data_IF_619506383328
#
_entry.id   IF_619506383328
#
_cell.length_a   1.000
_cell.length_b   1.000
_cell.length_c   1.000
_cell.angle_alpha   90.00
_cell.angle_beta   90.00
_cell.angle_gamma   90.00
#
_symmetry.space_group_name_H-M   'P 1'
#
loop_
_entity.id
_entity.type
_entity.pdbx_description
1 polymer ?
#
# COMPACT_ATOMS: atom_id res chain seq x y z
N UNK A 1 11.54 -3.98 -0.35
CA UNK A 1 11.28 -3.35 0.95
C UNK A 1 10.07 -2.50 1.50
N UNK A 2 9.32 -2.58 1.12
CA UNK A 2 7.93 -1.80 1.64
C UNK A 2 7.65 -2.75 2.88
N UNK A 3 7.91 -3.27 2.81
CA UNK A 3 7.38 -4.68 4.12
C UNK A 3 7.89 -4.04 5.24
N UNK A 4 9.14 -3.13 5.75
CA UNK A 4 9.51 -3.07 6.55
C UNK A 4 9.20 -1.82 7.65
N UNK A 5 8.21 -0.90 7.22
CA UNK A 5 7.86 -0.12 8.19
C UNK A 5 6.45 0.05 8.94
N UNK A 6 6.02 -1.31 8.71
CA UNK A 6 4.62 -1.19 9.62
C UNK A 6 4.63 -2.80 10.76
N UNK A 7 5.74 -3.28 10.15
CA UNK A 7 6.58 -4.09 11.31
C UNK A 7 6.31 -4.56 12.79
N UNK A 8 7.04 -3.38 13.46
CA UNK A 8 7.49 -3.21 15.00
C UNK A 8 5.64 -2.94 15.15
N UNK A 9 4.67 -2.01 15.64
CA UNK A 9 3.48 -1.38 15.66
C UNK A 9 2.83 -3.03 15.85
N UNK A 10 2.49 -4.10 15.03
CA UNK A 10 1.66 -4.89 15.13
C UNK A 10 2.01 -5.86 15.61
N UNK A 11 3.38 -6.25 15.51
CA UNK A 11 4.14 -7.49 16.64
C UNK A 11 4.35 -6.90 18.23
N UNK A 12 4.07 -5.66 18.45
CA UNK A 12 3.97 -5.27 19.63
C UNK A 12 2.32 -5.81 20.50
N UNK A 13 1.63 -5.20 19.37
CA UNK A 13 -0.38 -5.21 19.64
C UNK A 13 -0.50 -6.78 20.01
N UNK A 14 0.40 -7.60 19.54
CA UNK A 14 0.07 -9.14 19.48
C UNK A 14 0.47 -10.29 20.68
N UNK A 15 1.83 -9.75 20.97
CA UNK A 15 2.51 -9.83 22.13
C UNK A 15 2.33 -9.07 23.45
N UNK A 16 1.54 -8.15 23.25
CA UNK A 16 0.71 -7.66 24.40
C UNK A 16 -0.76 -8.13 24.62
N UNK A 17 -1.60 -8.25 23.78
CA UNK A 17 -2.69 -9.06 23.71
C UNK A 17 -2.49 -10.79 24.30
N UNK A 18 -1.49 -11.20 23.43
CA UNK A 18 -1.13 -12.24 24.11
C UNK A 18 -0.69 -12.84 25.35
N UNK A 19 0.49 -11.79 26.01
CA UNK A 19 -0.02 -11.60 27.30
C UNK A 19 -0.63 -11.42 28.10
N UNK A 20 -1.62 -10.53 27.72
CA UNK A 20 -3.05 -10.04 28.62
C UNK A 20 -3.89 -11.47 28.51
N UNK A 21 -3.91 -12.36 28.07
CA UNK A 21 -4.62 -13.29 27.50
C UNK A 21 -4.45 -14.30 28.40
N UNK A 22 -2.65 -14.91 28.33
CA UNK A 22 -2.30 -15.45 29.80
C UNK A 22 -2.32 -15.36 30.93
N UNK A 23 -2.47 -13.64 31.12
CA UNK A 23 -2.54 -13.46 32.45
C UNK A 23 -3.70 -13.80 33.01
N UNK A 24 -5.06 -13.42 32.55
CA UNK A 24 -6.40 -13.70 32.59
C UNK A 24 -6.52 -14.96 32.72
N UNK A 25 -5.96 -16.02 31.55
CA UNK A 25 -6.71 -17.22 31.72
C UNK A 25 -5.65 -17.81 33.22
N UNK A 26 -4.63 -17.37 33.60
CA UNK A 26 -3.79 -17.81 34.94
C UNK A 26 -4.47 -17.41 35.71
N UNK A 27 -5.16 -15.85 35.94
CA UNK A 27 -5.94 -15.57 37.30
C UNK A 27 -7.22 -16.50 37.19
N UNK A 28 -7.65 -16.64 36.62
CA UNK A 28 -9.00 -17.60 36.10
C UNK A 28 -8.84 -18.98 36.26
N UNK A 29 -7.74 -19.57 35.69
CA UNK A 29 -7.35 -20.60 36.94
C UNK A 29 -6.76 -20.98 38.10
N UNK A 30 -5.82 -20.26 39.17
CA UNK A 30 -5.78 -19.83 39.76
C UNK A 30 -7.19 -19.43 40.79
N UNK A 31 -8.30 -19.05 40.88
CA UNK A 31 -9.47 -18.81 40.95
C UNK A 31 -10.03 -20.27 41.16
N UNK A 32 -10.24 -20.60 40.18
CA UNK A 32 -10.88 -22.14 40.32
C UNK A 32 -9.93 -23.22 41.21
N UNK A 33 -8.76 -23.42 41.24
CA UNK A 33 -8.09 -23.78 42.18
C UNK A 33 -8.19 -23.95 43.73
N UNK A 34 -8.56 -22.06 43.70
CA UNK A 34 -8.27 -22.45 45.47
C UNK A 34 -10.13 -22.40 45.09
N UNK A 35 -11.11 -21.97 45.00
CA UNK A 35 -12.63 -22.96 44.81
C UNK A 35 -12.43 -24.39 45.43
N UNK A 36 -11.88 -24.79 44.39
CA UNK A 36 -11.94 -26.77 44.48
C UNK A 36 -10.98 -26.95 45.87
N UNK A 37 -9.91 -26.35 46.26
CA UNK A 37 -8.99 -26.80 47.19
C UNK A 37 -10.05 -26.39 48.50
N UNK A 38 -10.41 -25.44 48.37
CA UNK A 38 -11.31 -24.89 49.95
C UNK A 38 -12.80 -25.70 49.97
N UNK A 39 -13.31 -26.10 49.01
CA UNK A 39 -14.86 -26.82 48.86
C UNK A 39 -15.01 -28.22 49.00
N UNK A 40 -13.85 -28.98 47.78
CA UNK A 40 -13.65 -30.17 47.61
C UNK A 40 -12.48 -31.42 48.62
N UNK A 41 -11.77 -30.66 48.25
CA UNK A 41 -10.27 -30.99 49.20
C UNK A 41 -10.32 -30.69 50.54
N UNK A 42 -10.42 -29.37 50.89
CA UNK A 42 -9.65 -29.55 52.64
C UNK A 42 -11.15 -29.98 53.71
N UNK A 43 -12.53 -30.26 53.08
CA UNK A 43 -13.18 -31.29 53.73
C UNK A 43 -13.22 -32.37 54.07
N UNK A 44 -13.10 -33.21 53.01
CA UNK A 44 -12.45 -34.42 52.89
C UNK A 44 -11.14 -34.61 53.47
N UNK A 45 -9.89 -33.59 53.82
CA UNK A 45 -8.89 -33.61 54.67
C UNK A 45 -9.53 -33.84 55.97
N UNK A 46 -10.35 -32.86 56.11
CA UNK A 46 -10.70 -32.54 57.18
C UNK A 46 -11.36 -33.91 58.28
N UNK A 47 -12.14 -34.34 57.54
CA UNK A 47 -12.90 -35.73 58.02
C UNK A 47 -11.98 -36.85 58.04
N UNK A 48 -11.28 -37.09 57.26
CA UNK A 48 -9.97 -38.06 57.23
C UNK A 48 -8.99 -37.85 58.53
N UNK A 49 -8.84 -36.87 58.88
CA UNK A 49 -8.55 -36.31 60.22
C UNK A 49 -8.79 -36.43 61.26
N UNK A 50 -10.66 -35.90 61.09
CA UNK A 50 -11.29 -35.92 62.48
C UNK A 50 -12.04 -37.69 62.96
N UNK A 51 -11.93 -38.54 61.38
CA UNK A 51 -12.14 -40.07 61.70
C UNK A 51 -10.87 -40.81 62.67
N UNK A 52 -9.80 -39.95 62.34
CA UNK A 52 -8.28 -40.80 63.18
C UNK A 52 -8.54 -39.97 64.26
N UNK A 53 -8.48 -38.94 64.74
CA UNK A 53 -8.59 -38.46 65.98
C UNK A 53 -9.40 -39.46 66.74
N UNK A 54 -10.25 -40.00 66.12
CA UNK A 54 -11.47 -40.69 67.53
C UNK A 54 -10.08 -42.27 67.84
N UNK A 55 -9.36 -42.20 67.17
CA UNK A 55 -8.42 -43.48 67.34
C UNK A 55 -7.07 -43.57 68.26
N UNK A 56 -6.93 -42.27 68.89
CA UNK A 56 -5.84 -42.05 69.90
C UNK A 56 -4.78 -42.14 69.35
N UNK A 57 -3.43 -41.35 69.85
CA UNK A 57 -2.35 -40.88 69.32
C UNK A 57 -1.46 -42.48 69.72
N UNK A 58 -1.41 -43.02 68.50
CA UNK A 58 -0.89 -44.47 68.58
C UNK A 58 0.77 -44.06 67.15
N UNK A 59 1.49 -44.68 67.14
CA UNK A 59 2.31 -44.71 65.91
C UNK A 59 1.84 -45.65 64.44
N UNK A 60 0.65 -46.78 65.04
CA UNK A 60 -0.12 -47.02 64.29
C UNK A 60 -2.04 -46.38 63.52
N UNK A 61 -1.50 -45.83 64.05
CA UNK A 61 -2.98 -44.50 64.03
C UNK A 61 -2.24 -43.75 63.05
N UNK A 62 -0.87 -42.96 62.87
CA UNK A 62 -0.34 -42.55 61.79
C UNK A 62 -0.24 -43.03 60.48
N UNK A 63 0.20 -44.73 60.20
CA UNK A 63 -0.18 -45.06 58.87
C UNK A 63 -1.39 -45.42 58.55
N UNK A 64 -2.41 -45.47 59.43
CA UNK A 64 -3.93 -45.50 59.22
C UNK A 64 -4.30 -44.60 58.48
N UNK A 65 -4.19 -42.77 58.58
CA UNK A 65 -4.18 -42.01 58.67
C UNK A 65 -4.01 -42.02 57.23
N UNK A 66 -2.37 -41.87 57.15
CA UNK A 66 -1.79 -41.68 55.97
C UNK A 66 -2.46 -42.74 54.77
N UNK A 67 -2.75 -44.05 54.81
CA UNK A 67 -3.85 -44.85 54.40
C UNK A 67 -4.95 -44.60 53.53
N UNK A 68 -5.68 -43.93 54.92
CA UNK A 68 -7.30 -43.55 54.60
C UNK A 68 -6.75 -41.92 53.66
N UNK A 69 -5.98 -41.20 53.86
CA UNK A 69 -5.86 -39.97 52.99
C UNK A 69 -5.54 -40.26 51.77
N UNK A 70 -4.78 -41.10 51.52
CA UNK A 70 -4.32 -41.42 50.49
C UNK A 70 -5.45 -41.83 49.53
N UNK A 71 -6.29 -42.70 50.10
CA UNK A 71 -7.99 -43.84 49.58
C UNK A 71 -8.75 -42.45 49.28
N UNK A 72 -8.54 -40.99 50.55
CA UNK A 72 -9.92 -40.24 49.77
C UNK A 72 -9.27 -39.84 49.10
N UNK A 73 -7.95 -39.34 48.77
CA UNK A 73 -7.78 -38.53 47.92
C UNK A 73 -7.79 -39.05 46.39
N UNK A 74 -7.33 -40.57 46.17
CA UNK A 74 -7.19 -41.52 44.90
C UNK A 74 -8.86 -40.98 44.83
N UNK A 75 -10.14 -41.24 45.93
CA UNK A 75 -11.57 -40.90 45.41
C UNK A 75 -11.78 -39.43 44.57
N UNK A 76 -11.05 -38.59 44.95
CA UNK A 76 -11.64 -37.43 44.67
C UNK A 76 -11.71 -37.54 42.52
N UNK A 77 -12.99 -37.19 42.47
CA UNK A 77 -12.80 -37.34 40.79
C UNK A 77 -12.49 -36.07 40.49
N UNK A 78 -11.41 -36.00 40.08
CA UNK A 78 -10.65 -34.71 39.82
C UNK A 78 -11.33 -34.03 38.61
N UNK A 79 -12.93 -33.58 38.58
CA UNK A 79 -13.57 -32.79 37.75
C UNK A 79 -13.01 -31.71 37.48
N UNK A 80 -11.97 -31.62 36.64
CA UNK A 80 -11.41 -30.47 36.40
C UNK A 80 -12.00 -29.49 35.26
N UNK A 81 -12.58 -28.45 36.12
CA UNK A 81 -13.73 -27.43 34.69
C UNK A 81 -12.74 -26.88 33.75
N UNK A 82 -11.18 -27.28 33.74
CA UNK A 82 -10.37 -26.43 32.56
C UNK A 82 -10.08 -27.76 32.05
N UNK A 83 -10.11 -29.27 32.33
CA UNK A 83 -9.56 -30.41 31.59
C UNK A 83 -7.94 -30.48 31.70
N UNK A 84 -7.44 -29.15 32.73
CA UNK A 84 -6.04 -28.84 32.18
C UNK A 84 -5.11 -30.59 32.79
N UNK A 85 -5.58 -31.42 33.94
CA UNK A 85 -5.15 -32.63 34.23
C UNK A 85 -5.57 -34.01 33.73
N UNK A 86 -5.00 -34.96 33.58
CA UNK A 86 -5.04 -36.39 32.97
C UNK A 86 -5.64 -37.06 34.47
N UNK A 87 -4.28 -37.09 35.23
CA UNK A 87 -4.87 -38.23 36.29
C UNK A 87 -3.56 -37.20 37.60
N UNK A 88 -4.57 -37.79 38.50
CA UNK A 88 -3.34 -37.32 39.88
C UNK A 88 -3.31 -38.28 40.82
N UNK A 89 -2.18 -38.22 41.42
CA UNK A 89 -1.42 -39.42 42.31
C UNK A 89 -0.85 -39.13 43.22
N UNK A 90 -2.07 -39.29 44.43
CA UNK A 90 -1.48 -38.97 46.06
C UNK A 90 -0.63 -40.06 46.35
N UNK A 91 1.14 -39.62 46.97
CA UNK A 91 1.85 -40.89 47.31
C UNK A 91 2.62 -39.72 48.90
N UNK A 92 2.74 -40.66 50.25
CA UNK A 92 3.54 -40.69 51.15
C UNK A 92 5.27 -40.11 50.68
N UNK A 93 5.33 -38.90 51.29
CA UNK A 93 6.58 -38.37 51.21
C UNK A 93 8.09 -39.19 51.05
N UNK A 94 7.68 -40.37 52.04
CA UNK A 94 8.77 -40.92 52.54
C UNK A 94 9.80 -41.96 51.88
N UNK A 95 9.66 -42.05 50.17
CA UNK A 95 10.35 -43.19 49.71
C UNK A 95 9.68 -43.34 48.42
N UNK A 96 10.04 -42.71 47.33
CA UNK A 96 10.67 -42.75 46.16
C UNK A 96 10.78 -41.70 44.97
N UNK A 97 11.85 -41.12 45.01
CA UNK A 97 12.46 -40.13 43.54
C UNK A 97 11.90 -41.53 42.40
N UNK A 98 10.54 -41.65 42.04
CA UNK A 98 10.58 -41.87 40.48
C UNK A 98 11.20 -41.37 39.77
N UNK A 99 12.31 -41.90 39.29
CA UNK A 99 12.86 -41.26 38.04
C UNK A 99 11.86 -41.45 36.87
N UNK A 100 10.93 -40.02 36.82
CA UNK A 100 10.08 -40.22 35.83
C UNK A 100 10.87 -39.43 34.40
N UNK A 101 11.80 -39.98 33.90
CA UNK A 101 12.47 -39.60 32.65
C UNK A 101 11.73 -38.51 31.43
N UNK A 102 10.15 -39.28 31.75
CA UNK A 102 9.34 -38.54 30.80
C UNK A 102 9.33 -37.08 31.05
N UNK A 103 9.70 -35.51 30.03
CA UNK A 103 9.32 -34.61 30.64
C UNK A 103 7.77 -34.17 30.65
N UNK A 104 6.85 -35.07 30.81
CA UNK A 104 5.51 -34.44 31.48
C UNK A 104 5.80 -33.91 32.82
N UNK A 105 5.11 -32.13 32.64
CA UNK A 105 5.05 -31.54 33.19
C UNK A 105 4.03 -31.90 34.34
N UNK A 106 4.91 -32.65 35.38
CA UNK A 106 3.87 -32.51 36.63
C UNK A 106 4.38 -31.11 37.79
N UNK A 107 2.90 -31.04 37.98
CA UNK A 107 2.36 -30.10 39.17
C UNK A 107 3.05 -30.85 40.48
N UNK A 108 3.48 -30.52 41.46
CA UNK A 108 3.63 -31.30 42.53
C UNK A 108 3.10 -30.15 43.79
N UNK A 109 1.93 -31.08 44.07
CA UNK A 109 1.64 -30.39 45.36
C UNK A 109 1.57 -30.70 46.77
N UNK A 110 2.39 -29.92 47.64
CA UNK A 110 2.70 -30.04 48.99
C UNK A 110 1.30 -29.34 49.94
N UNK A 111 0.77 -30.89 50.44
CA UNK A 111 -0.24 -30.14 51.43
C UNK A 111 0.52 -30.53 53.17
N UNK A 112 0.63 -29.62 53.59
CA UNK A 112 0.85 -29.93 54.70
C UNK A 112 0.14 -30.40 55.64
N UNK A 113 0.43 -31.66 56.54
CA UNK A 113 -0.23 -32.20 57.71
C UNK A 113 -0.33 -31.02 58.89
N UNK A 114 -1.46 -30.66 59.40
CA UNK A 114 -1.57 -29.73 60.61
C UNK A 114 -1.43 -30.92 61.53
N UNK A 115 -0.28 -31.63 62.18
CA UNK A 115 -0.49 -32.28 63.24
C UNK A 115 0.53 -31.72 64.43
N UNK A 116 0.24 -31.21 65.33
CA UNK A 116 0.91 -30.18 65.87
C UNK A 116 2.75 -31.33 66.84
N UNK A 117 2.20 -32.69 65.92
CA UNK A 117 3.78 -33.60 66.39
C UNK A 117 4.50 -34.04 65.18
N UNK A 118 3.72 -33.76 63.77
CA UNK A 118 4.35 -34.57 62.48
C UNK A 118 4.95 -33.07 62.16
N UNK A 119 5.73 -32.22 62.05
CA UNK A 119 5.69 -30.93 61.90
C UNK A 119 6.59 -30.69 60.58
N UNK A 120 7.02 -31.75 59.92
CA UNK A 120 7.92 -31.77 58.61
C UNK A 120 6.99 -32.61 57.37
N UNK A 121 6.05 -33.59 58.26
CA UNK A 121 5.03 -34.40 57.37
C UNK A 121 4.18 -33.77 55.67
N UNK A 122 4.78 -34.02 54.45
CA UNK A 122 3.99 -33.15 53.58
C UNK A 122 3.61 -34.44 52.61
N UNK A 123 2.28 -34.41 52.06
CA UNK A 123 1.79 -35.40 51.06
C UNK A 123 2.23 -35.01 49.61
N UNK A 124 2.90 -35.57 48.92
CA UNK A 124 2.65 -35.16 47.58
C UNK A 124 1.71 -35.73 46.67
N UNK A 125 0.96 -35.09 46.20
CA UNK A 125 0.08 -35.41 44.70
C UNK A 125 0.69 -34.51 43.73
N UNK A 126 1.41 -35.72 42.78
CA UNK A 126 1.51 -35.46 41.25
C UNK A 126 0.42 -35.66 40.34
N UNK A 127 0.19 -34.62 39.77
CA UNK A 127 -0.43 -34.20 38.62
C UNK A 127 -0.27 -34.15 37.17
N UNK A 128 -0.62 -34.84 36.37
CA UNK A 128 -0.31 -35.09 35.08
C UNK A 128 -0.63 -34.21 34.00
N UNK A 129 -0.26 -33.29 33.37
CA UNK A 129 -0.82 -31.69 33.17
C UNK A 129 -1.30 -32.84 31.65
N UNK A 130 -2.73 -32.50 30.71
CA UNK A 130 -2.87 -32.40 29.94
C UNK A 130 -2.18 -31.34 28.79
N UNK A 131 -1.79 -32.19 27.61
CA UNK A 131 -1.27 -31.13 26.47
C UNK A 131 -2.33 -30.11 26.14
N UNK A 132 -2.21 -29.12 26.80
CA UNK A 132 -3.89 -28.02 26.48
C UNK A 132 -3.51 -27.46 25.28
N UNK A 133 -4.87 -27.38 24.63
CA UNK A 133 -4.18 -27.41 22.94
C UNK A 133 -3.89 -25.67 22.53
N UNK A 134 -3.64 -25.10 23.48
CA UNK A 134 -2.91 -23.64 23.26
C UNK A 134 -2.07 -23.81 21.89
N UNK A 135 -1.13 -24.72 21.62
CA UNK A 135 -0.20 -24.61 20.51
C UNK A 135 -1.54 -24.77 19.26
N UNK A 136 -2.42 -25.20 19.23
CA UNK A 136 -2.94 -25.09 17.99
C UNK A 136 -4.13 -24.07 18.29
N UNK A 137 -4.29 -23.10 19.37
CA UNK A 137 -4.97 -21.60 19.14
C UNK A 137 -4.31 -20.57 18.91
N UNK A 138 -2.41 -20.74 19.04
CA UNK A 138 -1.72 -20.07 18.43
C UNK A 138 -1.73 -20.02 16.95
N UNK A 139 -0.88 -21.44 16.89
CA UNK A 139 -1.34 -21.68 14.96
C UNK A 139 -2.20 -21.34 14.69
N UNK A 140 -3.46 -21.52 14.92
CA UNK A 140 -4.89 -21.12 13.98
C UNK A 140 -4.59 -19.29 14.17
N UNK A 141 -4.32 -18.64 15.19
CA UNK A 141 -3.59 -17.48 15.41
C UNK A 141 -2.94 -16.53 14.56
N UNK A 142 -1.90 -17.24 14.02
CA UNK A 142 -0.51 -17.07 13.24
C UNK A 142 -1.25 -17.25 11.75
N UNK A 143 -1.97 -18.72 11.68
CA UNK A 143 -2.58 -18.58 10.39
C UNK A 143 -3.86 -17.44 10.25
N UNK A 144 -4.39 -16.86 11.01
CA UNK A 144 -5.82 -15.71 10.87
C UNK A 144 -4.72 -14.83 10.52
N UNK A 145 -3.94 -14.60 11.47
CA UNK A 145 -2.76 -12.93 11.03
C UNK A 145 -2.60 -13.11 9.73
N UNK A 146 -1.62 -13.96 9.01
CA UNK A 146 -0.49 -14.16 8.04
C UNK A 146 -1.94 -14.34 6.77
N UNK A 147 -3.36 -14.72 6.96
CA UNK A 147 -4.10 -14.90 6.19
C UNK A 147 -5.13 -13.23 5.89
N UNK A 148 -4.83 -12.36 7.10
CA UNK A 148 -5.41 -10.89 7.24
C UNK A 148 -3.70 -10.13 6.19
N UNK A 149 -3.12 -10.46 6.88
CA UNK A 149 -2.27 -9.65 5.83
C UNK A 149 -1.86 -10.26 4.36
N UNK A 150 -2.43 -11.51 4.03
CA UNK A 150 -2.54 -11.46 2.68
C UNK A 150 -3.73 -10.99 1.88
N UNK A 151 -4.95 -10.72 2.51
CA UNK A 151 -5.82 -10.17 1.69
C UNK A 151 -5.81 -8.41 1.96
N UNK A 152 -5.16 -8.49 2.65
CA UNK A 152 -4.56 -6.33 3.18
C UNK A 152 -3.50 -5.87 2.04
N UNK A 153 -2.49 -6.54 2.06
CA UNK A 153 -1.88 -6.30 0.61
C UNK A 153 -2.45 -5.91 -0.59
N UNK A 154 -2.69 -4.53 -0.46
CA UNK A 154 -3.29 -4.13 -1.88
C UNK A 154 -1.94 -4.58 -2.61
N UNK A 155 -2.83 -5.45 -3.86
CA UNK A 155 -1.31 -5.79 -4.93
C UNK A 155 -1.51 -4.83 -5.71
N UNK A 156 -0.22 -4.26 -5.68
CA UNK A 156 0.03 -2.83 -6.32
C UNK A 156 0.32 -3.66 -7.78
N UNK A 157 -0.52 -2.89 -9.01
CA UNK A 157 -0.43 -3.47 -10.07
C UNK A 157 1.11 -3.56 -10.35
N UNK A 158 1.59 -3.90 -11.67
CA UNK A 158 2.96 -4.03 -12.51
C UNK A 158 3.31 -1.98 -12.57
N UNK A 159 2.76 -1.10 -13.56
CA UNK A 159 2.60 -0.31 -13.29
C UNK A 159 3.17 0.58 -12.28
N UNK A 160 2.24 0.36 -10.69
CA UNK A 160 2.42 1.20 -9.58
C UNK A 160 3.54 0.85 -9.15
N UNK A 161 4.02 -0.89 -9.30
CA UNK A 161 5.09 -0.93 -8.90
C UNK A 161 6.40 -0.40 -9.09
N UNK A 162 6.45 -0.23 -10.99
CA UNK A 162 7.57 0.57 -11.70
C UNK A 162 7.28 2.28 -11.30
N UNK A 163 6.22 2.74 -11.12
CA UNK A 163 5.99 3.91 -10.52
C UNK A 163 6.97 3.76 -9.42
N UNK A 164 6.42 3.12 -8.38
CA UNK A 164 7.33 3.28 -6.71
C UNK A 164 8.71 2.98 -6.87
N UNK A 165 9.11 2.31 -7.82
CA UNK A 165 10.09 1.53 -7.93
C UNK A 165 11.30 3.44 -8.07
N UNK A 166 10.86 3.77 -9.02
CA UNK A 166 10.87 4.96 -9.98
C UNK A 166 11.31 6.11 -8.77
N UNK A 167 9.88 6.05 -8.17
CA UNK A 167 10.07 7.42 -6.77
C UNK A 167 11.28 6.65 -5.66
N UNK A 168 11.19 5.74 -5.38
CA UNK A 168 12.64 5.17 -4.32
C UNK A 168 13.91 5.65 -4.81
N UNK A 169 14.08 5.24 -6.40
CA UNK A 169 15.22 5.94 -6.68
C UNK A 169 15.56 7.43 -7.13
N UNK A 170 14.41 8.11 -7.15
CA UNK A 170 15.00 10.12 -7.18
C UNK A 170 14.62 9.54 -5.86
N UNK A 171 14.14 9.35 -4.45
CA UNK A 171 14.31 9.72 -2.97
C UNK A 171 16.01 8.66 -2.92
N UNK A 172 16.26 8.00 -3.39
CA UNK A 172 18.20 7.88 -3.21
C UNK A 172 19.18 8.54 -3.72
N UNK A 173 18.46 9.35 -4.49
CA UNK A 173 19.78 10.59 -5.37
C UNK A 173 19.29 12.01 -4.81
N UNK A 174 18.49 11.99 -3.81
CA UNK A 174 18.05 13.51 -2.51
C UNK A 174 17.58 14.05 -3.66
N UNK A 175 16.58 13.26 -5.00
CA UNK A 175 15.43 14.80 -4.91
C UNK A 175 14.40 14.72 -4.56
N UNK A 176 14.25 13.62 -3.95
CA UNK A 176 12.87 13.42 -2.92
C UNK A 176 12.99 12.83 -1.86
N UNK A 177 12.19 14.32 -0.26
CA UNK A 177 12.14 13.67 0.60
C UNK A 177 11.71 12.35 1.03
N UNK A 178 12.67 11.34 1.90
CA UNK A 178 12.00 10.11 2.55
C UNK A 178 10.29 10.59 3.09
N UNK A 179 9.99 11.56 3.65
CA UNK A 179 8.83 12.13 4.14
C UNK A 179 7.94 12.47 2.93
N UNK A 180 8.34 12.71 2.12
CA UNK A 180 7.25 13.02 1.08
C UNK A 180 7.44 11.18 0.36
N UNK A 181 7.93 11.03 0.08
CA UNK A 181 7.89 9.63 -0.42
C UNK A 181 6.93 8.62 -0.09
N UNK A 182 6.74 8.43 1.42
CA UNK A 182 5.73 8.21 2.06
C UNK A 182 4.54 8.48 2.12
N UNK A 183 3.98 9.83 2.11
CA UNK A 183 3.07 10.51 1.76
C UNK A 183 2.58 10.36 0.35
N UNK A 184 3.26 10.51 -1.01
CA UNK A 184 3.25 9.65 -1.90
C UNK A 184 2.39 8.40 -2.38
N UNK A 185 3.14 7.30 -0.96
CA UNK A 185 2.83 6.43 -1.57
C UNK A 185 1.55 6.12 -0.45
N UNK A 186 1.09 7.25 0.21
CA UNK A 186 -0.24 6.92 1.19
C UNK A 186 -1.16 7.51 -0.10
N UNK A 187 -1.01 8.53 -0.79
CA UNK A 187 -2.16 9.25 -2.02
C UNK A 187 -1.96 8.10 -2.90
N UNK A 188 -0.99 7.24 -3.64
CA UNK A 188 -0.75 6.12 -4.86
C UNK A 188 -1.79 5.25 -4.47
N UNK A 189 -2.33 4.73 -2.90
CA UNK A 189 -3.13 3.88 -1.89
C UNK A 189 -4.45 4.49 -2.19
N UNK A 190 -4.31 5.63 -1.92
CA UNK A 190 -5.92 6.05 -1.81
C UNK A 190 -6.43 6.19 -3.40
N UNK A 191 -5.66 6.92 -3.83
CA UNK A 191 -6.21 7.08 -5.39
C UNK A 191 -6.32 5.67 -5.99
N UNK A 192 -5.77 4.73 -5.86
CA UNK A 192 -6.23 2.86 -5.93
C UNK A 192 -7.27 2.23 -5.50
N UNK A 193 -7.35 3.12 -4.00
CA UNK A 193 -9.27 2.18 -3.64
C UNK A 193 -10.31 3.25 -4.59
N UNK A 194 -9.84 4.29 -5.29
CA UNK A 194 -11.29 5.15 -5.57
C UNK A 194 -11.16 4.99 -7.04
N UNK A 195 -10.00 4.41 -7.80
CA UNK A 195 -9.54 4.24 -9.32
C UNK A 195 -9.14 2.96 -9.15
N UNK A 196 -9.57 1.52 -9.24
CA UNK A 196 -8.74 0.69 -8.75
C UNK A 196 -8.27 -0.22 -10.09
N UNK A 197 -8.89 0.41 -11.35
CA UNK A 197 -8.68 -0.17 -12.97
C UNK A 197 -8.12 1.16 -13.59
N UNK A 198 -7.91 1.84 -12.86
CA UNK A 198 -7.37 3.51 -13.79
C UNK A 198 -6.05 3.12 -14.68
N UNK A 199 -5.60 3.69 -15.73
CA UNK A 199 -4.22 3.13 -16.19
C UNK A 199 -3.74 4.14 -16.06
N UNK A 200 -2.20 4.05 -16.01
CA UNK A 200 -1.37 5.62 -15.37
C UNK A 200 -0.37 5.64 -16.67
N UNK A 201 -0.45 6.97 -17.48
CA UNK A 201 0.60 6.72 -17.96
C UNK A 201 1.99 7.45 -17.42
N UNK A 202 3.00 6.24 -17.22
CA UNK A 202 3.78 6.25 -16.27
C UNK A 202 4.94 7.13 -17.39
N UNK A 203 5.09 7.52 -18.15
CA UNK A 203 5.99 8.23 -18.95
C UNK A 203 5.48 9.56 -18.89
N UNK A 204 4.63 10.07 -18.98
CA UNK A 204 4.11 11.62 -18.22
C UNK A 204 4.79 11.89 -16.96
N UNK A 205 4.34 10.90 -16.10
CA UNK A 205 4.78 11.12 -14.98
C UNK A 205 6.51 10.64 -14.96
N UNK A 206 7.00 9.99 -15.22
CA UNK A 206 8.23 10.50 -15.32
C UNK A 206 8.71 11.33 -15.92
N UNK A 207 8.14 12.10 -17.20
CA UNK A 207 8.49 13.36 -17.11
C UNK A 207 8.17 14.46 -16.43
N UNK A 208 7.08 14.11 -15.93
CA UNK A 208 6.89 15.31 -14.85
C UNK A 208 7.97 15.03 -13.31
N UNK A 209 8.71 13.83 -13.09
CA UNK A 209 9.78 13.78 -12.10
C UNK A 209 10.94 14.32 -12.89
N UNK A 210 11.32 14.54 -14.24
CA UNK A 210 13.08 14.47 -14.93
C UNK A 210 13.35 16.00 -13.92
N UNK A 211 14.74 16.20 -13.35
CA UNK A 211 14.69 17.09 -12.62
C UNK A 211 15.63 17.97 -13.95
N UNK A 212 15.85 17.07 -15.15
CA UNK A 212 17.13 17.94 -16.05
C UNK A 212 15.94 18.56 -17.37
N UNK A 213 14.59 19.14 -16.49
CA UNK A 213 13.84 19.80 -17.68
C UNK A 213 13.54 21.06 -17.35
N UNK A 214 15.16 21.78 -18.08
CA UNK A 214 16.04 23.31 -17.47
C UNK A 214 15.01 24.14 -16.91
N UNK A 215 13.38 24.41 -17.03
CA UNK A 215 12.99 25.21 -16.70
C UNK A 215 11.85 25.21 -15.74
N UNK A 216 12.12 24.34 -15.10
CA UNK A 216 11.12 23.69 -13.54
C UNK A 216 11.04 22.75 -12.50
N UNK A 217 12.27 23.53 -12.19
CA UNK A 217 12.71 22.81 -10.72
C UNK A 217 10.84 22.82 -10.27
N UNK A 218 9.77 22.45 -10.90
CA UNK A 218 8.44 22.31 -9.96
C UNK A 218 9.06 22.12 -8.36
N UNK A 219 8.51 22.80 -7.73
CA UNK A 219 8.63 22.37 -6.39
C UNK A 219 7.91 21.69 -6.04
N UNK A 220 8.53 19.86 -6.49
CA UNK A 220 7.68 19.31 -5.86
C UNK A 220 6.94 18.65 -4.35
N UNK A 221 7.39 19.91 -3.65
CA UNK A 221 6.50 20.25 -2.28
C UNK A 221 5.28 20.70 -2.34
N UNK A 222 4.66 21.42 -3.31
CA UNK A 222 3.84 22.55 -4.15
C UNK A 222 2.46 21.38 -4.92
N UNK A 223 2.95 20.33 -5.18
CA UNK A 223 2.14 19.63 -6.32
C UNK A 223 1.37 18.29 -5.10
N UNK A 224 -0.17 18.83 -5.18
CA UNK A 224 -1.02 18.42 -4.93
C UNK A 224 -0.79 16.42 -6.07
N UNK A 225 -0.32 15.31 -5.58
CA UNK A 225 0.33 14.22 -6.06
C UNK A 225 -0.76 13.41 -6.38
N UNK A 226 -2.63 13.38 -5.48
CA UNK A 226 -3.57 12.80 -6.10
C UNK A 226 -3.88 13.56 -7.22
N UNK A 227 -4.42 14.74 -7.26
CA UNK A 227 -4.25 15.50 -8.79
C UNK A 227 -3.25 15.28 -9.87
N UNK A 228 -1.81 14.92 -9.66
CA UNK A 228 -1.19 14.08 -10.49
C UNK A 228 -1.62 12.92 -11.13
N UNK A 229 -2.12 11.94 -10.07
CA UNK A 229 -2.17 10.93 -10.59
C UNK A 229 -3.49 10.70 -11.42
N UNK A 230 -4.39 11.57 -10.90
CA UNK A 230 -5.89 11.58 -11.62
C UNK A 230 -5.40 12.15 -12.90
N UNK A 231 -4.38 13.22 -13.04
CA UNK A 231 -4.22 13.87 -14.29
C UNK A 231 -3.09 12.28 -15.15
N UNK A 232 -2.46 11.53 -14.80
CA UNK A 232 -1.74 10.58 -15.40
C UNK A 232 -2.54 9.74 -15.63
N UNK A 233 -3.85 9.73 -14.89
CA UNK A 233 -4.97 8.21 -15.67
C UNK A 233 -5.62 8.89 -16.62
N UNK A 234 -5.72 10.40 -17.01
CA UNK A 234 -6.25 10.77 -17.77
C UNK A 234 -5.36 10.82 -19.59
N UNK A 235 -6.47 10.68 -20.88
CA UNK A 235 -5.85 10.98 -21.68
C UNK A 235 -5.02 12.05 -22.04
N UNK A 236 -3.80 12.47 -22.70
CA UNK A 236 -3.28 14.21 -22.81
C UNK A 236 -3.84 14.79 -23.45
N UNK A 237 -4.17 15.79 -22.90
CA UNK A 237 -4.35 16.80 -23.60
C UNK A 237 -3.54 17.87 -24.38
N UNK A 238 -4.31 18.83 -25.07
CA UNK A 238 -3.35 19.51 -26.18
C UNK A 238 -4.25 21.26 -25.19
N UNK A 239 -3.49 21.92 -25.28
CA UNK A 239 -4.22 23.14 -24.43
C UNK A 239 -3.61 24.35 -24.92
N UNK A 240 -4.25 25.57 -25.32
CA UNK A 240 -3.74 26.73 -26.01
C UNK A 240 -4.45 27.81 -24.93
N UNK A 241 -3.72 28.65 -24.15
CA UNK A 241 -3.38 29.72 -23.05
C UNK A 241 -3.52 30.98 -23.43
N UNK A 242 -3.94 32.23 -23.82
CA UNK A 242 -3.30 33.84 -23.88
C UNK A 242 -3.13 34.24 -22.80
N UNK A 243 -2.29 34.72 -23.00
CA UNK A 243 -0.86 34.95 -22.03
C UNK A 243 -0.61 36.19 -22.16
N UNK A 244 -1.01 37.55 -22.02
CA UNK A 244 -0.11 39.00 -21.80
C UNK A 244 -0.40 38.94 -23.49
N UNK A 245 -1.65 38.62 -24.61
CA UNK A 245 -1.69 38.70 -25.61
C UNK A 245 -1.05 37.72 -27.08
N UNK A 246 0.18 36.64 -26.30
CA UNK A 246 0.72 35.80 -26.67
C UNK A 246 0.05 34.86 -26.07
N UNK A 247 -0.01 33.81 -27.56
CA UNK A 247 -0.53 32.03 -27.49
C UNK A 247 0.58 31.35 -26.96
N UNK A 248 0.23 30.61 -26.14
CA UNK A 248 0.99 29.39 -25.50
C UNK A 248 0.30 28.26 -25.79
N UNK A 249 0.98 26.70 -25.61
CA UNK A 249 0.68 25.80 -25.46
C UNK A 249 1.09 25.05 -24.55
N UNK A 250 0.16 24.00 -24.15
CA UNK A 250 0.58 23.25 -23.11
C UNK A 250 0.11 21.51 -23.68
N UNK A 251 1.05 20.76 -22.69
CA UNK A 251 0.26 19.06 -22.94
C UNK A 251 -0.25 18.85 -21.35
N UNK A 252 -1.46 18.77 -21.48
CA UNK A 252 -2.20 18.46 -19.81
C UNK A 252 -1.64 19.73 -19.37
N UNK A 253 -0.42 19.28 -18.26
CA UNK A 253 0.40 20.56 -17.59
C UNK A 253 1.88 20.91 -17.82
N UNK A 254 2.28 20.13 -18.87
CA UNK A 254 3.35 20.39 -19.39
C UNK A 254 3.70 22.14 -20.05
N UNK A 255 4.29 22.65 -20.49
CA UNK A 255 4.56 24.10 -20.76
C UNK A 255 5.27 23.60 -22.23
N UNK A 256 4.93 23.71 -23.44
CA UNK A 256 6.00 23.33 -24.48
C UNK A 256 6.12 24.93 -25.09
N UNK A 257 7.74 24.82 -25.01
CA UNK A 257 8.46 25.87 -25.32
C UNK A 257 8.45 26.46 -26.60
N UNK A 258 7.91 26.84 -27.14
CA UNK A 258 7.64 27.33 -28.82
C UNK A 258 7.51 28.90 -28.80
N UNK A 259 8.16 29.47 -29.80
CA UNK A 259 7.88 30.64 -30.25
C UNK A 259 6.42 31.20 -30.71
N UNK A 260 6.30 31.78 -30.87
CA UNK A 260 5.00 32.70 -30.91
C UNK A 260 4.26 32.06 -32.21
N UNK A 261 5.25 32.41 -33.54
CA UNK A 261 4.78 31.79 -35.00
C UNK A 261 4.53 29.94 -35.15
N UNK A 262 5.57 28.98 -34.41
CA UNK A 262 5.08 27.34 -34.67
C UNK A 262 4.31 27.50 -33.68
N UNK A 263 3.44 28.09 -32.79
CA UNK A 263 2.55 28.16 -31.54
C UNK A 263 1.27 28.70 -32.15
N UNK A 264 1.30 29.84 -33.36
CA UNK A 264 0.02 29.62 -34.04
C UNK A 264 -0.09 28.94 -35.66
N UNK A 265 0.73 28.63 -36.06
CA UNK A 265 0.75 27.23 -36.63
C UNK A 265 0.18 26.29 -36.39
N UNK A 266 0.24 25.70 -34.73
CA UNK A 266 -0.22 24.65 -33.99
C UNK A 266 -1.63 24.60 -33.98
N UNK A 267 -1.86 25.71 -33.36
CA UNK A 267 -3.08 26.17 -32.97
C UNK A 267 -4.26 26.46 -34.37
N UNK A 268 -3.59 27.12 -35.31
CA UNK A 268 -4.48 26.63 -36.55
C UNK A 268 -4.50 24.98 -36.73
N UNK A 269 -3.87 24.04 -36.92
CA UNK A 269 -3.70 22.81 -37.07
C UNK A 269 -4.86 22.09 -36.11
N UNK A 270 -5.07 22.47 -34.48
CA UNK A 270 -5.76 22.17 -33.62
C UNK A 270 -7.44 22.28 -33.80
N UNK A 271 -7.41 23.74 -34.55
CA UNK A 271 -8.50 23.98 -35.16
C UNK A 271 -9.36 23.29 -36.47
N UNK A 272 -8.62 23.09 -36.92
CA UNK A 272 -8.89 22.31 -37.85
C UNK A 272 -9.06 21.24 -37.65
N UNK A 273 -8.68 20.66 -36.61
CA UNK A 273 -8.46 19.10 -36.16
C UNK A 273 -9.96 18.97 -35.83
N UNK A 274 -10.27 20.34 -34.90
CA UNK A 274 -11.91 20.46 -34.15
C UNK A 274 -13.06 20.50 -34.68
N UNK A 275 -12.70 20.61 -36.47
CA UNK A 275 -13.98 21.95 -37.48
C UNK A 275 -14.49 20.63 -38.32
N UNK A 276 -13.05 19.75 -38.86
CA UNK A 276 -13.39 18.56 -39.91
C UNK A 276 -13.36 17.53 -39.71
N UNK A 277 -14.27 16.74 -40.20
CA UNK A 277 -13.95 15.43 -39.97
C UNK A 277 -13.05 14.45 -39.72
N UNK A 278 -12.12 14.82 -39.87
CA UNK A 278 -11.17 14.18 -40.15
C UNK A 278 -9.29 14.65 -39.73
N UNK A 279 -9.69 16.59 -40.12
CA UNK A 279 -8.46 17.17 -39.85
C UNK A 279 -7.49 17.59 -40.58
N UNK A 280 -7.65 16.78 -41.94
CA UNK A 280 -6.43 16.53 -42.82
C UNK A 280 -5.84 18.12 -43.18
N UNK A 281 -5.02 18.36 -43.42
CA UNK A 281 -4.34 19.33 -44.15
C UNK A 281 -3.82 19.32 -45.02
N UNK A 282 -3.94 19.61 -46.63
CA UNK A 282 -3.16 18.97 -47.82
C UNK A 282 -1.61 20.40 -47.70
N UNK A 283 -0.55 19.79 -47.22
CA UNK A 283 0.45 21.11 -48.23
C UNK A 283 0.10 21.35 -49.60
N UNK A 284 0.17 22.77 -49.92
CA UNK A 284 -0.02 23.17 -50.94
C UNK A 284 1.06 23.01 -52.02
N UNK A 285 0.76 22.79 -53.86
CA UNK A 285 2.35 22.58 -54.51
C UNK A 285 3.61 23.49 -54.17
N UNK A 286 4.76 22.52 -54.54
CA UNK A 286 5.64 23.60 -54.08
C UNK A 286 5.95 24.76 -55.04
N UNK A 287 5.40 24.51 -56.37
CA UNK A 287 5.66 25.74 -56.94
C UNK A 287 4.29 26.64 -57.12
N UNK A 288 2.99 26.35 -55.91
CA UNK A 288 2.20 27.22 -56.20
C UNK A 288 1.60 27.37 -54.06
N UNK A 289 1.97 28.52 -53.76
CA UNK A 289 1.30 29.58 -52.72
C UNK A 289 0.17 28.91 -52.75
N UNK A 290 -0.42 28.99 -51.34
CA UNK A 290 -1.93 29.45 -51.13
C UNK A 290 -2.25 30.54 -50.35
N UNK A 291 -2.73 31.47 -50.78
CA UNK A 291 -3.41 32.22 -50.16
C UNK A 291 -4.77 32.60 -49.23
N UNK A 292 -5.72 31.61 -50.01
CA UNK A 292 -6.67 30.97 -49.17
C UNK A 292 -6.31 30.64 -47.95
N UNK A 293 -4.82 29.43 -48.01
CA UNK A 293 -5.38 28.63 -46.47
C UNK A 293 -4.32 29.62 -45.79
N UNK A 294 -3.95 30.74 -46.24
CA UNK A 294 -2.89 31.82 -45.60
C UNK A 294 -4.04 32.90 -44.36
N UNK A 295 -5.13 33.42 -45.32
CA UNK A 295 -6.30 33.81 -44.41
C UNK A 295 -6.61 33.57 -42.61
N UNK A 296 -6.39 32.44 -42.77
CA UNK A 296 -7.28 31.71 -41.02
C UNK A 296 -6.20 32.05 -40.15
N UNK A 297 -4.36 31.59 -40.62
CA UNK A 297 -3.57 31.88 -39.94
C UNK A 297 -2.99 33.66 -39.97
N UNK A 298 -3.07 34.50 -40.86
CA UNK A 298 -3.02 35.22 -40.90
C UNK A 298 -3.78 36.56 -39.99
N UNK A 299 -5.24 35.67 -39.56
CA UNK A 299 -6.18 36.61 -38.52
C UNK A 299 -5.33 36.17 -36.87
N UNK A 300 -5.06 34.92 -37.28
CA UNK A 300 -4.55 34.30 -35.74
C UNK A 300 -2.91 35.11 -35.58
N UNK A 301 -2.09 35.49 -36.66
CA UNK A 301 -0.96 36.26 -36.17
C UNK A 301 -1.91 37.70 -35.71
N UNK A 302 -2.35 38.07 -36.18
CA UNK A 302 -3.01 39.47 -35.75
C UNK A 302 -3.71 39.80 -34.45
N UNK A 303 -4.45 38.48 -34.16
CA UNK A 303 -5.03 38.44 -32.84
C UNK A 303 -4.24 38.12 -31.72
N UNK A 304 -2.85 37.70 -32.03
CA UNK A 304 -2.01 36.83 -30.88
C UNK A 304 -0.44 37.07 -31.08
N UNK A 305 -0.37 38.37 -31.58
CA UNK A 305 1.38 38.98 -31.87
C UNK A 305 1.84 38.09 -32.67
N UNK A 306 1.35 37.17 -33.80
CA UNK A 306 2.68 36.84 -34.62
C UNK A 306 3.78 37.80 -35.39
N UNK A 307 5.04 37.18 -35.29
CA UNK A 307 6.27 37.70 -36.06
C UNK A 307 5.64 39.01 -37.24
N UNK A 308 6.18 40.19 -36.85
CA UNK A 308 5.58 40.78 -38.27
C UNK A 308 6.55 40.42 -39.28
N UNK A 309 8.06 40.60 -39.64
CA UNK A 309 8.23 39.28 -40.80
C UNK A 309 7.61 38.68 -41.47
N UNK A 310 7.31 37.17 -40.58
CA UNK A 310 6.56 36.27 -40.55
C UNK A 310 5.48 36.29 -41.43
N UNK A 311 4.15 37.20 -40.68
CA UNK A 311 3.04 38.04 -41.14
C UNK A 311 3.25 38.32 -42.47
N UNK A 312 4.28 39.41 -42.65
CA UNK A 312 4.33 39.97 -44.40
C UNK A 312 4.95 39.11 -45.09
N UNK A 313 5.64 38.03 -44.79
CA UNK A 313 6.19 37.15 -45.78
C UNK A 313 4.82 36.05 -46.18
N UNK A 314 3.76 35.82 -45.44
CA UNK A 314 2.57 34.73 -45.19
C UNK A 314 1.66 35.73 -46.18
N UNK A 315 1.22 37.44 -46.24
CA UNK A 315 0.59 38.03 -47.05
C UNK A 315 1.06 38.25 -48.41
N UNK A 316 2.51 38.79 -48.43
CA UNK A 316 2.88 38.66 -50.19
C UNK A 316 2.92 37.55 -50.97
N UNK A 317 2.99 36.21 -50.05
CA UNK A 317 3.43 35.10 -50.66
C UNK A 317 2.83 33.83 -50.70
N UNK A 318 1.72 33.88 -49.61
CA UNK A 318 0.52 33.13 -48.73
C UNK A 318 1.84 32.22 -48.65
N UNK A 319 0.58 30.80 -48.12
CA UNK A 319 1.66 29.60 -47.42
C UNK A 319 2.06 28.58 -48.61
N UNK A 320 3.35 28.41 -48.30
CA UNK A 320 4.10 27.44 -48.86
C UNK A 320 4.57 25.80 -47.77
N UNK A 321 4.63 25.17 -48.86
CA UNK A 321 4.75 23.41 -48.32
C UNK A 321 6.01 23.74 -47.09
N UNK A 322 6.79 24.37 -47.78
CA UNK A 322 8.36 24.39 -46.49
C UNK A 322 8.21 24.82 -45.71
N UNK A 323 7.28 26.03 -45.70
CA UNK A 323 6.94 26.94 -44.36
C UNK A 323 6.36 26.20 -42.96
N UNK A 324 5.06 25.37 -43.95
CA UNK A 324 4.39 24.27 -43.05
C UNK A 324 5.54 23.26 -42.36
N UNK A 325 6.21 22.70 -43.15
CA UNK A 325 6.77 21.50 -43.16
C UNK A 325 8.70 22.05 -41.80
N UNK A 326 9.01 23.52 -42.18
CA UNK A 326 9.33 23.99 -40.76
C UNK A 326 9.00 24.26 -39.66
N UNK A 327 7.84 24.60 -39.80
CA UNK A 327 7.05 25.01 -38.31
C UNK A 327 6.35 24.04 -37.48
N UNK A 328 6.01 22.65 -38.11
CA UNK A 328 6.30 21.16 -38.33
C UNK A 328 7.32 20.43 -37.44
N UNK A 329 8.02 20.79 -37.82
CA UNK A 329 9.16 20.55 -36.98
C UNK A 329 10.18 21.12 -35.95
N UNK A 330 9.82 22.35 -35.53
CA UNK A 330 9.62 23.10 -34.75
C UNK A 330 9.00 22.65 -33.88
N UNK A 331 7.73 22.25 -33.75
CA UNK A 331 6.59 21.73 -32.79
C UNK A 331 7.38 20.21 -32.72
N UNK A 332 7.67 19.65 -33.76
CA UNK A 332 7.98 17.82 -32.91
C UNK A 332 9.46 18.41 -32.31
N UNK A 333 10.01 19.30 -32.27
CA UNK A 333 11.47 19.43 -31.64
C UNK A 333 11.37 19.96 -30.23
N UNK A 334 10.39 20.76 -30.33
CA UNK A 334 9.74 21.48 -28.90
C UNK A 334 9.25 20.51 -27.98
N UNK A 335 8.23 19.53 -28.73
CA UNK A 335 7.58 18.75 -27.81
C UNK A 335 8.67 17.40 -27.17
N UNK A 336 9.32 16.99 -28.21
CA UNK A 336 10.78 16.28 -28.24
C UNK A 336 11.48 16.93 -26.72
N UNK A 337 11.81 17.69 -27.28
CA UNK A 337 12.97 18.44 -25.72
C UNK A 337 11.35 18.85 -24.58
N UNK A 338 10.26 18.87 -24.46
CA UNK A 338 9.46 19.39 -22.99
C UNK A 338 9.09 17.72 -22.91
N UNK A 339 8.50 16.85 -23.34
CA UNK A 339 8.17 15.22 -23.10
C UNK A 339 8.81 13.99 -22.88
N UNK A 340 10.09 14.24 -23.93
CA UNK A 340 10.79 12.88 -24.37
C UNK A 340 10.46 12.04 -25.71
N UNK A 341 10.49 11.67 -26.46
CA UNK A 341 10.56 11.29 -27.71
C UNK A 341 9.04 10.46 -27.88
N UNK A 342 9.00 9.16 -26.86
CA UNK A 342 7.74 8.33 -27.32
C UNK A 342 6.62 9.85 -27.00
N UNK A 343 6.32 10.44 -25.83
CA UNK A 343 5.14 11.54 -25.65
C UNK A 343 5.26 12.44 -27.00
N UNK A 344 6.21 12.84 -27.54
CA UNK A 344 6.00 13.76 -28.53
C UNK A 344 4.86 13.15 -29.88
N UNK A 345 5.64 11.86 -29.90
CA UNK A 345 5.41 10.95 -31.20
C UNK A 345 3.68 10.99 -31.03
N UNK A 346 2.99 10.74 -29.64
CA UNK A 346 2.23 10.42 -29.61
C UNK A 346 0.92 11.82 -29.43
N UNK A 347 1.17 13.31 -29.29
CA UNK A 347 1.01 14.33 -28.96
C UNK A 347 1.24 15.32 -30.45
N UNK A 348 2.00 14.71 -31.59
CA UNK A 348 2.51 15.09 -32.37
C UNK A 348 1.80 15.00 -34.00
N UNK A 349 2.29 15.32 -35.49
CA UNK A 349 1.90 14.96 -36.45
C UNK A 349 1.42 13.70 -37.04
N UNK A 350 0.91 13.38 -37.96
CA UNK A 350 0.45 12.16 -38.78
C UNK A 350 0.73 12.76 -40.12
N UNK A 351 1.26 11.80 -40.88
CA UNK A 351 0.85 12.23 -42.06
C UNK A 351 0.73 11.45 -43.40
N UNK A 352 -0.15 11.57 -44.38
CA UNK A 352 -0.26 10.55 -45.44
C UNK A 352 -0.27 10.76 -46.54
N UNK A 353 0.70 10.23 -47.30
CA UNK A 353 0.65 10.31 -48.83
C UNK A 353 0.30 9.13 -49.89
N UNK A 354 -0.85 9.82 -50.53
CA UNK A 354 -2.31 8.98 -51.27
C UNK A 354 -1.46 8.53 -52.41
N UNK A 355 -1.44 7.45 -53.01
CA UNK A 355 -0.97 6.79 -54.13
C UNK A 355 -1.79 7.77 -55.41
N UNK A 356 -0.54 8.47 -56.41
CA UNK A 356 -1.10 9.26 -57.22
C UNK A 356 -1.52 10.69 -56.57
N UNK A 357 -1.07 11.01 -55.80
CA UNK A 357 -0.70 12.83 -55.45
C UNK A 357 0.43 12.98 -55.05
N UNK A 358 0.87 13.80 -54.81
CA UNK A 358 2.80 13.75 -54.87
C UNK A 358 2.16 15.00 -53.44
N UNK A 359 1.21 15.36 -53.59
CA UNK A 359 1.14 16.19 -52.32
C UNK A 359 0.93 15.67 -50.37
N UNK A 360 1.94 15.82 -49.51
CA UNK A 360 1.34 14.77 -48.65
C UNK A 360 0.25 15.73 -47.83
N UNK A 361 -0.19 14.81 -47.00
CA UNK A 361 -1.41 15.70 -46.16
C UNK A 361 -1.11 15.36 -44.58
N UNK A 362 -1.14 16.18 -43.83
CA UNK A 362 -1.27 16.12 -42.19
C UNK A 362 -2.20 16.38 -41.25
N UNK A 363 -2.32 15.84 -40.40
CA UNK A 363 -3.02 16.46 -39.29
C UNK A 363 -2.48 16.07 -37.98
N UNK A 364 -3.43 16.54 -36.65
CA UNK A 364 -2.65 15.97 -35.12
C UNK A 364 -3.02 14.86 -34.71
N UNK A 365 -1.99 14.05 -34.31
CA UNK A 365 -2.44 12.91 -34.07
C UNK A 365 -3.37 12.77 -32.95
N UNK A 366 -3.56 13.67 -32.35
CA UNK A 366 -4.42 14.06 -31.34
C UNK A 366 -5.75 13.77 -31.42
N UNK A 367 -7.00 13.74 -30.38
CA UNK A 367 -8.25 13.28 -31.62
C UNK A 367 -8.91 14.37 -30.65
N UNK A 368 -9.98 14.61 -31.56
CA UNK A 368 -10.49 16.05 -31.09
C UNK A 368 -10.82 16.81 -29.93
N UNK A 369 -11.60 15.83 -29.29
CA UNK A 369 -11.71 15.52 -28.03
C UNK A 369 -10.82 15.85 -26.52
N UNK A 370 -9.50 15.48 -27.35
CA UNK A 370 -8.34 15.68 -26.19
C UNK A 370 -7.55 16.81 -26.72
N UNK A 371 -8.26 17.92 -27.64
CA UNK A 371 -7.74 19.36 -27.80
C UNK A 371 -8.83 20.54 -27.46
N UNK A 372 -8.32 21.00 -26.30
CA UNK A 372 -8.93 21.75 -25.04
C UNK A 372 -9.51 23.33 -26.58
N UNK A 373 -10.41 23.78 -26.18
CA UNK A 373 -10.79 25.14 -26.48
C UNK A 373 -9.56 26.25 -26.03
N UNK A 374 -9.58 27.61 -26.78
CA UNK A 374 -8.71 28.27 -26.08
C UNK A 374 -9.30 28.73 -24.49
N UNK A 375 -8.62 28.83 -23.40
CA UNK A 375 -8.26 29.25 -22.92
C UNK A 375 -7.84 30.67 -22.19
N UNK A 376 -8.17 31.49 -21.32
CA UNK A 376 -7.48 32.88 -21.18
C UNK A 376 -6.43 32.19 -19.75
N UNK A 377 -5.74 32.51 -19.39
CA UNK A 377 -4.69 32.68 -18.23
C UNK A 377 -5.11 33.74 -17.47
N UNK A 378 -6.04 33.20 -15.90
CA UNK A 378 -5.64 33.64 -15.03
C UNK A 378 -4.60 34.51 -14.44
#
# INVERSE_FOLDING_TARGET
>A
MLTNLIKPKLLICTGVFACIAYLLSAQQIARTYQDYFNHQLTPKLNQAWHDAADMGQSPQTSQLIELQTVKQLNQIEWQNPLQIFDYCLASPSSNTRRLSWLPTSTLDLQIPLHSPQLLDQFFRVDCQLKPLPWLSLTALFFVFVTLLKRTSSFAFSHQDQTLVQHLQSLAKDQVLAKRQLKLWLKQLKAFRIQHPAAKLNLLYLQRYFDPRSDDQRLELTKVDFTQLLERASQPLTLEFLCCDGNLQARISDIDIPLSITPTLYWYWYAQFRKQEEHGWVVNPPTNRPSHEMAKPLLKLMEQFGGHGRAKKELEDNGIRAKTLDQNRNKIKEALIKALGEPLADECGFESHKQEGQPQAKYRLKMSPKQISSLKQAN
#
